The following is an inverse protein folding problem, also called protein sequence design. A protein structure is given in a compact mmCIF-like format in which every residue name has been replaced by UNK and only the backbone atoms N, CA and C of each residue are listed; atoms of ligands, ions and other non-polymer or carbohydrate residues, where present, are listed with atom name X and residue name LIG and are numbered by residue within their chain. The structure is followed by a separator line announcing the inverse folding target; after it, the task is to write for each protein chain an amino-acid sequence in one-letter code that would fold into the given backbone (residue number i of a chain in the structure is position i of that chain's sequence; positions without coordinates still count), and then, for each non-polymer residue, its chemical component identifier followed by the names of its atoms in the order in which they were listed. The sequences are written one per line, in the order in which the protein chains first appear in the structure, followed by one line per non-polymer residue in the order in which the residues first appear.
data_IF_500509704293
#
_entry.id   IF_500509704293
#
_cell.length_a   1.000
_cell.length_b   1.000
_cell.length_c   1.000
_cell.angle_alpha   90.00
_cell.angle_beta   90.00
_cell.angle_gamma   90.00
#
_symmetry.space_group_name_H-M   'P 1'
#
loop_
_entity.id
_entity.type
_entity.pdbx_description
1 polymer ?
#
# COMPACT_ATOMS: atom_id res chain seq x y z
N UNK A 1 3.19 10.24 30.63
CA UNK A 1 2.97 11.15 29.50
C UNK A 1 3.70 9.85 28.14
N UNK A 2 2.73 9.66 27.37
CA UNK A 2 2.70 8.85 26.30
C UNK A 2 3.07 9.31 25.23
N UNK A 3 4.56 9.02 24.78
CA UNK A 3 5.29 9.91 23.68
C UNK A 3 4.89 8.83 22.41
N UNK A 4 5.28 8.98 20.79
CA UNK A 4 5.49 8.48 20.04
C UNK A 4 6.53 7.50 20.06
N UNK A 5 6.63 6.37 19.77
CA UNK A 5 8.07 5.29 20.04
C UNK A 5 8.37 4.75 18.58
N UNK A 6 7.75 5.41 17.81
CA UNK A 6 8.06 4.97 16.04
C UNK A 6 7.94 5.73 14.89
N UNK A 7 8.37 5.85 14.01
CA UNK A 7 8.05 6.83 12.51
C UNK A 7 6.83 6.81 12.24
N UNK A 8 6.02 7.96 11.91
CA UNK A 8 4.98 7.73 11.57
C UNK A 8 4.79 8.60 9.99
N UNK A 9 3.66 7.64 9.04
CA UNK A 9 4.14 7.42 7.67
C UNK A 9 2.43 7.45 7.39
N UNK A 10 1.66 9.30 6.89
CA UNK A 10 0.53 9.10 6.43
C UNK A 10 0.03 8.23 5.15
N UNK A 11 0.99 7.88 4.38
CA UNK A 11 0.64 6.86 3.11
C UNK A 11 0.74 5.58 3.67
N UNK A 12 1.64 5.26 4.80
CA UNK A 12 1.09 3.74 5.50
C UNK A 12 0.05 4.12 6.08
N UNK A 13 -0.61 5.03 7.19
CA UNK A 13 -1.60 5.29 7.72
C UNK A 13 -1.63 6.62 8.74
N UNK A 14 -2.48 7.52 7.64
CA UNK A 14 -2.83 8.92 7.95
C UNK A 14 -3.65 8.75 8.85
N UNK A 15 -4.15 8.39 9.57
CA UNK A 15 -5.19 8.60 11.09
C UNK A 15 -4.62 7.00 12.20
N UNK A 16 -5.60 7.45 13.45
CA UNK A 16 -5.22 6.56 14.88
C UNK A 16 -5.97 7.03 15.62
N UNK A 17 -6.71 6.17 16.49
CA UNK A 17 -8.01 6.39 17.20
C UNK A 17 -6.90 5.32 18.47
N UNK A 18 -7.00 6.41 19.62
CA UNK A 18 -6.15 6.51 20.53
C UNK A 18 -7.40 6.34 21.57
N UNK A 19 -7.68 5.41 23.09
CA UNK A 19 -8.29 5.55 23.94
C UNK A 19 -7.83 6.27 25.28
N UNK A 20 -8.44 7.25 25.70
CA UNK A 20 -7.76 7.01 26.86
C UNK A 20 -8.76 7.33 28.19
N UNK A 21 -8.45 6.48 29.12
CA UNK A 21 -8.76 6.31 30.83
C UNK A 21 -8.31 7.50 31.67
N UNK A 22 -9.10 8.11 32.28
CA UNK A 22 -8.76 8.96 33.26
C UNK A 22 -9.72 7.85 34.95
N UNK A 23 -8.80 7.94 35.90
CA UNK A 23 -8.99 7.05 37.06
C UNK A 23 -8.92 8.30 37.76
N UNK A 24 -9.99 8.47 39.22
CA UNK A 24 -9.58 9.64 40.33
C UNK A 24 -8.80 8.60 41.45
N UNK A 25 -8.59 9.59 42.58
CA UNK A 25 -7.86 8.95 43.65
C UNK A 25 -8.50 8.11 44.99
N UNK A 26 -10.02 8.26 44.62
CA UNK A 26 -11.10 7.48 45.38
C UNK A 26 -10.86 6.18 45.99
N UNK A 27 -11.77 5.98 47.09
CA UNK A 27 -12.30 4.58 47.75
C UNK A 27 -13.68 4.74 47.65
N UNK A 28 -14.35 4.21 46.48
CA UNK A 28 -14.11 3.39 45.42
C UNK A 28 -13.52 4.42 44.64
N UNK A 29 -12.66 4.16 43.89
CA UNK A 29 -11.87 5.05 42.64
C UNK A 29 -13.16 4.81 41.71
N UNK A 30 -13.33 5.94 40.55
CA UNK A 30 -14.11 6.26 39.40
C UNK A 30 -13.29 6.37 38.45
N UNK A 31 -13.58 5.77 37.25
CA UNK A 31 -12.89 5.74 35.78
C UNK A 31 -14.19 6.23 34.86
N UNK A 32 -13.51 7.00 33.72
CA UNK A 32 -14.37 7.29 32.10
C UNK A 32 -13.17 7.17 31.26
N UNK A 33 -13.66 7.10 29.95
CA UNK A 33 -12.72 6.31 28.52
C UNK A 33 -13.57 7.26 27.95
N UNK A 34 -12.48 7.81 26.76
CA UNK A 34 -12.77 8.58 26.02
C UNK A 34 -11.89 8.26 24.51
N UNK A 35 -12.45 8.88 23.30
CA UNK A 35 -11.57 8.22 22.28
C UNK A 35 -11.12 9.32 21.76
N UNK A 36 -9.61 9.55 21.30
CA UNK A 36 -8.97 10.73 20.88
C UNK A 36 -8.50 9.84 19.58
N UNK A 37 -9.21 10.75 18.37
CA UNK A 37 -8.46 10.43 16.73
C UNK A 37 -7.57 11.71 16.47
N UNK A 38 -6.53 10.95 15.93
CA UNK A 38 -5.22 12.14 15.62
C UNK A 38 -5.44 11.64 13.99
N UNK A 39 -4.84 12.53 12.98
CA UNK A 39 -4.93 12.75 11.74
C UNK A 39 -3.07 12.98 11.49
N UNK A 40 -2.82 12.83 10.56
CA UNK A 40 -1.47 12.93 10.29
C UNK A 40 -1.48 13.88 9.19
N UNK A 41 -0.45 14.79 9.23
CA UNK A 41 -0.96 15.97 8.18
C UNK A 41 0.13 15.13 7.16
N UNK A 42 0.19 16.08 6.10
CA UNK A 42 0.98 15.68 4.88
C UNK A 42 2.65 15.51 4.88
N UNK A 43 3.28 15.28 4.49
CA UNK A 43 5.15 16.23 3.86
C UNK A 43 5.24 15.57 2.77
N UNK A 44 5.76 16.43 2.08
CA UNK A 44 6.25 16.24 0.82
C UNK A 44 7.30 15.03 0.82
N UNK A 45 7.09 13.88 0.60
CA UNK A 45 8.08 12.75 0.80
C UNK A 45 8.14 11.75 -0.39
N UNK A 46 7.11 11.85 -1.02
CA UNK A 46 7.46 10.74 -2.19
C UNK A 46 7.54 11.27 -3.67
N UNK A 47 8.18 11.14 -3.92
CA UNK A 47 8.33 11.55 -6.10
C UNK A 47 7.09 10.75 -6.62
N UNK A 48 6.74 11.67 -7.48
CA UNK A 48 5.86 11.10 -8.80
C UNK A 48 6.56 9.69 -8.91
N UNK A 49 5.49 8.94 -9.49
CA UNK A 49 5.99 7.28 -9.74
C UNK A 49 5.70 7.47 -11.37
N UNK A 50 6.24 7.39 -12.15
CA UNK A 50 5.80 7.26 -13.43
C UNK A 50 5.51 5.43 -13.74
N UNK A 51 4.33 5.98 -14.36
CA UNK A 51 3.58 4.69 -14.75
C UNK A 51 3.54 3.93 -15.70
N UNK A 52 3.08 5.16 -17.15
CA UNK A 52 3.76 4.95 -18.64
C UNK A 52 4.54 5.92 -18.93
N UNK A 53 5.54 6.02 -19.86
CA UNK A 53 5.81 4.57 -20.54
C UNK A 53 6.29 3.77 -19.26
N UNK A 54 6.46 2.34 -19.92
CA UNK A 54 7.52 1.48 -18.46
C UNK A 54 8.66 1.27 -18.98
N UNK A 55 9.69 1.63 -18.56
CA UNK A 55 11.49 1.93 -18.92
C UNK A 55 11.82 1.01 -19.86
N UNK A 56 11.53 -0.14 -19.55
CA UNK A 56 11.83 -1.19 -20.76
C UNK A 56 11.52 -1.34 -22.26
N UNK A 57 9.79 -0.56 -22.00
CA UNK A 57 8.75 -0.74 -23.37
C UNK A 57 8.48 0.79 -24.04
N UNK A 58 9.53 2.04 -23.67
CA UNK A 58 9.65 3.19 -23.94
C UNK A 58 9.16 3.36 -25.90
N UNK A 59 9.71 2.55 -26.34
CA UNK A 59 9.64 2.56 -28.12
C UNK A 59 7.96 2.43 -28.45
N UNK A 60 7.47 3.50 -29.03
CA UNK A 60 6.41 3.60 -29.87
C UNK A 60 6.28 3.96 -31.38
N UNK A 61 5.93 3.43 -32.32
CA UNK A 61 6.30 4.05 -33.71
C UNK A 61 4.98 5.32 -33.53
N UNK A 62 5.91 5.85 -34.67
CA UNK A 62 5.01 7.11 -35.10
C UNK A 62 5.28 7.31 -37.15
N UNK A 63 4.31 7.29 -37.45
CA UNK A 63 4.04 7.65 -39.11
C UNK A 63 4.91 9.16 -39.76
N UNK A 64 5.49 8.77 -40.34
CA UNK A 64 6.22 9.78 -41.07
C UNK A 64 5.27 11.18 -41.75
N UNK A 65 4.11 10.82 -42.08
CA UNK A 65 2.95 11.62 -42.60
C UNK A 65 2.25 12.10 -41.18
N UNK A 66 2.18 11.86 -40.16
CA UNK A 66 1.26 12.05 -38.72
C UNK A 66 1.32 13.58 -39.19
N UNK A 67 0.11 14.18 -39.04
CA UNK A 67 -0.39 15.43 -39.13
C UNK A 67 0.06 16.37 -37.77
N UNK A 68 0.24 17.67 -37.93
CA UNK A 68 0.71 18.19 -36.58
C UNK A 68 -0.61 18.53 -35.78
N UNK A 69 -0.78 18.53 -34.50
CA UNK A 69 -1.68 18.31 -33.67
C UNK A 69 -2.03 17.08 -33.47
N UNK A 70 -1.35 16.13 -33.77
CA UNK A 70 -2.19 14.34 -33.45
C UNK A 70 -1.40 14.10 -31.51
N UNK A 71 -1.83 13.73 -31.10
CA UNK A 71 -1.60 12.90 -30.03
C UNK A 71 -0.78 12.08 -30.73
N UNK A 72 0.27 11.79 -29.77
CA UNK A 72 1.39 10.68 -30.44
C UNK A 72 1.26 9.76 -29.09
N UNK A 73 1.15 9.82 -28.02
CA UNK A 73 1.13 9.03 -26.85
C UNK A 73 1.29 10.21 -25.60
N UNK A 74 1.19 9.86 -23.76
CA UNK A 74 1.32 10.06 -22.73
C UNK A 74 2.23 9.76 -22.03
N UNK A 75 2.61 10.75 -21.33
CA UNK A 75 2.98 10.11 -19.86
C UNK A 75 2.55 10.17 -18.85
N UNK A 76 1.96 9.04 -18.10
CA UNK A 76 1.26 8.97 -16.70
C UNK A 76 1.89 8.94 -15.56
N UNK A 77 1.66 9.21 -14.65
CA UNK A 77 2.14 9.54 -13.22
C UNK A 77 1.47 9.51 -11.94
N UNK A 78 1.33 8.84 -10.76
CA UNK A 78 0.88 8.78 -10.03
C UNK A 78 1.45 9.28 -8.78
N UNK A 79 1.32 10.69 -7.84
CA UNK A 79 1.90 10.24 -6.51
C UNK A 79 1.21 10.01 -5.36
N UNK A 80 1.82 9.37 -4.09
CA UNK A 80 0.90 8.80 -2.96
C UNK A 80 1.00 10.08 -1.85
N UNK A 81 1.35 11.11 -1.80
CA UNK A 81 1.26 12.21 -1.07
C UNK A 81 -0.60 12.84 -1.26
N UNK A 82 -0.39 14.14 -0.37
CA UNK A 82 -1.92 15.19 -0.83
C UNK A 82 -1.88 15.82 -1.20
N UNK A 83 -2.65 16.79 -1.48
CA UNK A 83 -3.03 18.11 -2.36
C UNK A 83 -2.07 18.44 -3.37
N UNK A 84 -1.60 19.63 -2.54
CA UNK A 84 -0.38 20.30 -3.86
C UNK A 84 0.49 19.01 -3.80
N UNK A 85 0.86 18.65 -2.76
CA UNK A 85 2.01 17.53 -2.96
C UNK A 85 2.06 16.15 -3.59
N UNK A 86 0.32 16.24 -4.26
CA UNK A 86 0.33 14.89 -5.19
C UNK A 86 -0.11 15.57 -6.86
N UNK A 87 -0.27 17.00 -6.72
CA UNK A 87 -0.18 17.97 -8.10
C UNK A 87 0.78 17.63 -9.01
N UNK A 88 0.92 16.61 -10.51
CA UNK A 88 1.61 16.36 -11.17
C UNK A 88 1.77 17.47 -12.01
N UNK A 89 2.94 18.12 -12.87
CA UNK A 89 3.21 18.74 -13.56
C UNK A 89 4.11 18.12 -14.56
N UNK A 90 4.00 17.76 -16.00
CA UNK A 90 4.53 17.57 -16.76
C UNK A 90 5.60 18.76 -17.75
N UNK A 91 6.47 18.14 -18.46
CA UNK A 91 7.88 18.62 -19.09
C UNK A 91 8.93 18.16 -19.94
N UNK A 92 9.11 18.78 -20.84
CA UNK A 92 9.99 17.73 -22.18
C UNK A 92 11.71 18.65 -21.83
N UNK A 93 12.20 18.37 -21.24
CA UNK A 93 13.41 18.64 -20.61
C UNK A 93 14.55 18.55 -21.56
N UNK A 94 14.64 17.60 -22.16
CA UNK A 94 15.76 17.54 -23.19
C UNK A 94 15.20 16.17 -24.37
N UNK A 95 15.92 16.97 -25.53
CA UNK A 95 14.80 16.31 -26.69
C UNK A 95 16.86 15.34 -27.36
N UNK A 96 16.54 14.38 -28.29
CA UNK A 96 17.98 13.88 -28.95
C UNK A 96 17.14 13.45 -30.24
N UNK A 97 16.79 15.05 -30.65
CA UNK A 97 15.51 14.72 -32.03
C UNK A 97 17.18 15.61 -33.22
N UNK A 98 16.92 15.14 -34.41
CA UNK A 98 17.62 15.76 -35.41
C UNK A 98 16.48 17.27 -35.54
N UNK A 99 15.56 17.80 -34.96
CA UNK A 99 14.33 18.20 -35.43
C UNK A 99 13.92 19.01 -34.15
N UNK A 100 14.60 20.73 -33.65
CA UNK A 100 14.12 21.09 -32.17
C UNK A 100 12.69 21.66 -32.17
N UNK A 101 11.92 21.34 -31.13
CA UNK A 101 10.91 21.67 -31.13
C UNK A 101 9.68 20.75 -32.03
N UNK A 102 9.80 19.17 -32.64
CA UNK A 102 9.03 18.62 -33.20
C UNK A 102 8.11 18.23 -32.30
N UNK A 103 7.93 17.97 -31.12
CA UNK A 103 7.05 17.58 -30.22
C UNK A 103 6.90 18.49 -29.03
N UNK A 104 5.69 18.73 -28.62
CA UNK A 104 5.33 19.64 -27.16
C UNK A 104 4.66 18.48 -26.24
N UNK A 105 4.57 18.77 -25.09
CA UNK A 105 3.58 17.70 -23.91
C UNK A 105 2.73 18.85 -23.18
N UNK A 106 1.73 18.22 -23.07
CA UNK A 106 0.04 18.94 -22.16
C UNK A 106 0.94 18.81 -20.76
N UNK A 107 1.31 20.14 -19.94
CA UNK A 107 1.69 19.97 -18.67
C UNK A 107 0.64 19.40 -17.75
N UNK A 108 -0.29 19.26 -18.01
CA UNK A 108 -1.54 18.95 -16.84
C UNK A 108 -2.13 17.18 -17.07
N UNK A 109 -1.90 17.12 -18.14
CA UNK A 109 -2.29 15.58 -18.64
C UNK A 109 -1.03 14.87 -18.97
N UNK A 110 -0.36 15.59 -19.17
CA UNK A 110 1.19 14.69 -20.06
C UNK A 110 0.87 13.87 -21.50
N UNK A 111 -0.14 14.50 -21.93
CA UNK A 111 -0.26 14.22 -23.29
C UNK A 111 0.55 14.80 -24.51
N UNK A 112 1.79 13.90 -25.20
CA UNK A 112 2.74 14.54 -26.04
C UNK A 112 2.08 14.36 -27.18
N UNK A 113 2.13 15.59 -27.56
CA UNK A 113 1.78 16.33 -29.34
C UNK A 113 2.70 16.11 -30.28
N UNK A 114 2.47 16.08 -31.38
CA UNK A 114 3.05 16.37 -32.80
C UNK A 114 2.98 17.92 -33.03
N UNK A 115 3.93 18.82 -33.08
CA UNK A 115 3.83 19.86 -32.99
C UNK A 115 4.56 20.84 -34.45
N UNK A 116 5.13 19.90 -35.29
CA UNK A 116 5.61 20.03 -36.77
C UNK A 116 5.74 18.64 -37.25
N UNK A 117 5.60 18.93 -38.59
CA UNK A 117 5.94 17.52 -39.74
C UNK A 117 7.50 17.35 -39.96
N UNK A 118 7.27 15.92 -39.71
CA UNK A 118 8.82 15.54 -39.25
C UNK A 118 9.23 14.88 -40.66
N UNK A 119 10.81 15.75 -40.89
CA UNK A 119 11.21 15.20 -41.80
C UNK A 119 11.91 14.04 -42.12
N UNK A 120 13.09 13.45 -40.69
CA UNK A 120 13.19 12.82 -40.79
C UNK A 120 12.77 11.43 -40.30
N UNK A 121 13.34 10.23 -40.55
CA UNK A 121 12.85 9.21 -40.16
C UNK A 121 14.35 8.31 -39.00
N UNK A 122 13.33 7.16 -37.86
CA UNK A 122 14.19 7.27 -37.25
C UNK A 122 13.63 7.32 -36.04
N UNK A 123 15.15 7.09 -34.63
CA UNK A 123 14.97 7.16 -33.02
C UNK A 123 14.80 8.78 -33.37
N UNK A 124 13.58 9.54 -32.43
CA UNK A 124 13.52 10.53 -31.34
C UNK A 124 13.38 9.99 -29.78
N UNK A 125 14.33 10.52 -29.11
CA UNK A 125 14.25 10.60 -27.88
C UNK A 125 13.69 11.63 -26.83
N UNK A 126 12.50 11.38 -26.35
CA UNK A 126 12.30 13.19 -25.51
C UNK A 126 12.94 11.96 -23.61
N UNK A 127 13.38 13.13 -23.28
CA UNK A 127 13.76 13.42 -21.76
C UNK A 127 12.40 14.08 -20.87
N UNK A 128 11.67 13.53 -20.34
CA UNK A 128 10.18 14.09 -19.80
C UNK A 128 10.43 14.17 -18.10
N UNK A 129 10.97 15.05 -17.86
CA UNK A 129 10.59 15.81 -15.95
C UNK A 129 8.86 15.50 -15.59
N UNK A 130 8.57 14.86 -14.88
CA UNK A 130 7.85 14.31 -13.94
C UNK A 130 7.44 15.13 -12.84
N UNK A 131 7.24 16.31 -12.55
CA UNK A 131 7.36 17.13 -10.97
C UNK A 131 6.09 16.99 -9.88
N UNK A 132 5.80 17.49 -8.46
CA UNK A 132 4.90 17.61 -7.87
C UNK A 132 4.98 19.11 -7.71
N UNK A 133 4.10 19.73 -6.89
CA UNK A 133 3.91 21.11 -6.65
C UNK A 133 4.25 21.36 -4.91
N UNK A 134 4.78 20.53 -4.30
CA UNK A 134 5.18 20.29 -2.95
C UNK A 134 6.39 21.08 -2.49
N UNK A 135 6.70 21.27 -1.61
CA UNK A 135 8.10 22.03 -0.71
C UNK A 135 8.63 21.04 0.13
N UNK A 136 9.94 20.67 -0.13
CA UNK A 136 10.64 20.64 -1.58
C UNK A 136 9.89 20.04 -2.66
N UNK A 137 10.05 20.90 -3.83
CA UNK A 137 9.31 20.07 -4.97
C UNK A 137 10.20 18.55 -5.19
N UNK A 138 9.62 17.61 -5.03
CA UNK A 138 10.70 16.34 -5.84
C UNK A 138 10.08 15.82 -7.58
N UNK A 139 10.67 14.76 -7.74
CA UNK A 139 10.44 14.42 -9.46
C UNK A 139 11.24 13.50 -9.40
N UNK A 140 10.40 12.80 -10.60
CA UNK A 140 10.97 11.79 -11.99
C UNK A 140 11.21 12.06 -12.94
N UNK A 141 12.22 11.26 -13.59
CA UNK A 141 12.39 11.74 -15.00
C UNK A 141 12.25 10.26 -15.76
N UNK A 142 11.56 10.23 -16.86
CA UNK A 142 11.56 9.42 -18.00
C UNK A 142 11.87 9.89 -19.59
N UNK A 143 12.34 8.08 -19.84
CA UNK A 143 12.62 8.43 -21.28
C UNK A 143 11.50 7.47 -22.30
N UNK A 144 10.75 8.97 -23.51
CA UNK A 144 9.87 8.35 -24.46
C UNK A 144 10.92 7.89 -25.36
N UNK A 145 10.67 6.72 -26.19
CA UNK A 145 11.47 6.75 -27.34
C UNK A 145 9.97 6.52 -28.85
N UNK A 146 10.59 7.34 -29.40
CA UNK A 146 9.75 7.35 -30.24
C UNK A 146 9.99 7.02 -31.62
N UNK A 147 9.73 5.79 -32.15
CA UNK A 147 10.57 5.38 -33.87
C UNK A 147 9.30 5.79 -34.50
N UNK A 148 10.06 6.68 -35.79
CA UNK A 148 9.50 7.32 -37.19
C UNK A 148 9.67 6.43 -38.10
N UNK A 149 8.99 5.57 -38.58
CA UNK A 149 8.72 4.93 -39.35
C UNK A 149 7.37 4.61 -40.17
N UNK A 150 7.29 4.10 -41.77
CA UNK A 150 6.34 3.96 -42.43
C UNK A 150 5.33 2.57 -42.01
N UNK A 151 6.13 1.70 -41.68
CA UNK A 151 5.71 0.02 -41.08
C UNK A 151 6.68 0.09 -39.64
N UNK A 152 6.03 -0.86 -38.64
CA UNK A 152 6.94 -1.99 -38.45
C UNK A 152 7.32 -3.39 -39.04
N UNK A 153 7.46 -2.76 -40.07
CA UNK A 153 8.11 -4.25 -41.16
C UNK A 153 9.16 -4.35 -40.35
N UNK A 154 9.37 -5.90 -39.97
CA UNK A 154 10.56 -7.06 -39.44
C UNK A 154 10.99 -6.43 -37.75
N UNK A 155 10.20 -7.98 -37.49
CA UNK A 155 10.99 -8.19 -36.02
C UNK A 155 12.42 -7.58 -35.31
N UNK A 156 13.00 -8.07 -36.80
CA UNK A 156 14.52 -7.51 -36.37
C UNK A 156 14.86 -5.88 -35.99
N UNK A 157 13.98 -5.43 -36.39
CA UNK A 157 14.24 -3.61 -36.26
C UNK A 157 13.56 -3.18 -34.60
N UNK A 158 13.00 -3.84 -34.07
CA UNK A 158 12.47 -3.84 -32.68
C UNK A 158 13.76 -4.84 -31.88
N UNK A 159 14.16 -5.43 -32.01
CA UNK A 159 15.78 -6.35 -31.51
C UNK A 159 16.31 -5.07 -31.69
N UNK A 160 16.87 -4.91 -33.09
CA UNK A 160 18.00 -4.00 -33.12
C UNK A 160 18.48 -2.21 -32.50
N UNK A 161 16.91 -1.85 -31.71
CA UNK A 161 16.93 -0.74 -30.89
C UNK A 161 16.53 -1.13 -29.53
N UNK A 162 16.87 -2.37 -29.02
CA UNK A 162 16.77 -3.05 -27.74
C UNK A 162 18.13 -2.50 -27.54
N UNK A 163 18.79 -1.83 -26.22
CA UNK A 163 19.73 -2.06 -26.13
C UNK A 163 20.71 -3.56 -25.97
N UNK A 164 21.88 -3.96 -26.51
CA UNK A 164 22.31 -5.10 -26.17
C UNK A 164 22.49 -5.32 -25.04
N UNK A 165 21.91 -6.92 -24.24
CA UNK A 165 22.41 -6.74 -22.35
C UNK A 165 23.62 -6.49 -22.88
N UNK A 166 24.87 -6.44 -21.60
CA UNK A 166 26.09 -6.37 -21.80
C UNK A 166 26.48 -7.85 -22.41
N UNK A 167 27.33 -7.56 -23.00
CA UNK A 167 27.87 -9.08 -23.42
C UNK A 167 28.64 -9.98 -22.15
N UNK A 168 28.23 -11.06 -22.01
CA UNK A 168 28.37 -12.33 -21.17
C UNK A 168 29.97 -12.63 -22.17
N UNK A 169 30.65 -12.73 -21.84
CA UNK A 169 31.88 -13.12 -22.86
C UNK A 169 31.90 -14.93 -22.19
N UNK A 170 31.35 -15.00 -23.44
CA UNK A 170 31.01 -16.66 -23.78
C UNK A 170 32.53 -17.39 -24.49
N UNK A 171 33.62 -17.10 -23.50
CA UNK A 171 34.82 -17.91 -23.20
C UNK A 171 34.32 -19.81 -23.68
N UNK A 172 35.37 -19.74 -24.69
CA UNK A 172 35.41 -21.09 -25.66
C UNK A 172 35.72 -22.03 -24.96
N UNK A 173 34.91 -23.11 -25.09
CA UNK A 173 34.85 -24.04 -24.37
C UNK A 173 35.73 -25.90 -25.14
N UNK A 174 36.34 -26.29 -24.37
CA UNK A 174 37.08 -27.34 -24.92
C UNK A 174 36.43 -28.60 -24.39
N UNK A 175 36.81 -29.65 -25.35
CA UNK A 175 35.93 -30.87 -25.59
C UNK A 175 35.75 -31.63 -24.65
N UNK A 176 34.69 -32.52 -24.51
CA UNK A 176 34.28 -33.44 -23.54
C UNK A 176 34.93 -34.37 -23.31
N UNK A 177 35.27 -34.50 -21.55
CA UNK A 177 35.36 -36.18 -21.26
C UNK A 177 34.61 -36.28 -20.02
N UNK A 178 33.73 -37.01 -20.19
CA UNK A 178 32.18 -37.77 -19.65
C UNK A 178 33.04 -38.39 -18.29
N UNK A 179 32.26 -38.41 -17.66
CA UNK A 179 32.33 -39.62 -16.34
C UNK A 179 33.10 -39.15 -14.59
N UNK A 180 32.44 -38.44 -14.21
CA UNK A 180 31.68 -39.23 -12.36
C UNK A 180 30.15 -38.26 -12.10
N UNK A 181 29.08 -39.44 -11.60
CA UNK A 181 28.43 -39.24 -10.77
C UNK A 181 27.37 -37.54 -10.16
N UNK A 182 26.33 -37.60 -11.08
CA UNK A 182 25.40 -36.60 -10.88
C UNK A 182 25.58 -36.23 -9.50
N UNK A 183 25.39 -35.04 -8.96
CA UNK A 183 24.87 -34.26 -7.68
C UNK A 183 23.08 -33.46 -8.39
N UNK A 184 22.43 -33.37 -7.15
CA UNK A 184 21.16 -33.29 -8.13
C UNK A 184 21.03 -32.11 -7.71
N UNK A 185 20.86 -30.86 -8.69
CA UNK A 185 20.26 -29.65 -8.30
C UNK A 185 18.96 -29.79 -7.95
N UNK A 186 18.47 -29.61 -6.74
CA UNK A 186 17.24 -29.07 -5.77
C UNK A 186 16.29 -28.83 -6.82
N UNK A 187 15.29 -29.24 -6.88
CA UNK A 187 14.08 -28.74 -7.64
C UNK A 187 13.07 -27.38 -6.94
N UNK A 188 13.36 -26.39 -7.28
CA UNK A 188 13.12 -24.97 -6.83
C UNK A 188 11.38 -25.10 -7.18
N UNK A 189 10.93 -25.98 -6.39
CA UNK A 189 9.28 -25.94 -6.21
C UNK A 189 8.97 -26.90 -4.93
N UNK A 190 9.72 -27.47 -4.21
CA UNK A 190 9.49 -27.93 -3.25
C UNK A 190 9.12 -27.21 -1.84
N UNK A 191 10.18 -25.90 -1.54
CA UNK A 191 10.38 -25.07 -0.31
C UNK A 191 9.02 -24.28 -0.16
N UNK A 192 8.51 -23.79 -0.96
CA UNK A 192 7.18 -23.11 -0.73
C UNK A 192 6.20 -23.93 0.00
N UNK A 193 6.31 -25.31 -0.57
CA UNK A 193 5.18 -26.16 0.24
C UNK A 193 5.67 -26.13 1.51
N UNK A 194 6.74 -26.77 1.81
CA UNK A 194 7.52 -27.02 3.42
C UNK A 194 6.87 -25.76 4.02
N UNK A 195 7.11 -24.57 3.30
CA UNK A 195 6.77 -22.87 4.01
C UNK A 195 5.32 -22.59 4.59
N UNK A 196 4.63 -22.99 3.53
CA UNK A 196 3.41 -22.87 3.67
C UNK A 196 2.74 -24.16 4.95
N UNK A 197 3.56 -25.58 4.63
CA UNK A 197 2.31 -26.69 5.80
C UNK A 197 3.61 -26.08 7.20
N UNK A 198 4.47 -25.50 7.54
CA UNK A 198 5.18 -25.14 8.74
C UNK A 198 4.21 -23.92 9.02
N UNK A 199 4.20 -22.94 8.40
CA UNK A 199 3.09 -21.89 8.67
C UNK A 199 1.34 -22.56 8.87
N UNK A 200 1.09 -23.14 8.63
CA UNK A 200 -0.22 -23.65 8.74
C UNK A 200 -0.25 -24.48 9.93
N UNK A 201 0.69 -25.30 10.07
CA UNK A 201 0.90 -26.24 11.18
C UNK A 201 1.53 -25.68 12.80
N UNK A 202 1.98 -24.68 12.38
CA UNK A 202 2.33 -23.33 13.56
C UNK A 202 0.83 -22.89 13.91
N UNK A 203 0.27 -22.42 13.30
CA UNK A 203 -1.17 -21.96 13.48
C UNK A 203 -2.44 -22.78 13.94
N UNK A 204 -2.48 -23.98 13.54
CA UNK A 204 -3.14 -25.31 14.18
C UNK A 204 -2.87 -25.65 15.45
N UNK A 205 -1.21 -25.83 15.66
CA UNK A 205 -0.55 -25.76 16.86
C UNK A 205 -1.06 -24.27 17.57
N UNK A 206 -0.99 -23.40 17.19
CA UNK A 206 -1.34 -21.88 17.92
C UNK A 206 -3.15 -22.05 18.74
N UNK A 207 -3.82 -22.83 17.65
CA UNK A 207 -4.97 -23.17 17.66
C UNK A 207 -5.60 -23.77 18.91
N UNK A 208 -5.00 -24.87 18.81
CA UNK A 208 -4.71 -26.44 19.85
C UNK A 208 -4.79 -26.14 21.26
N UNK A 209 -3.93 -25.09 21.14
CA UNK A 209 -3.08 -24.66 22.69
C UNK A 209 -3.86 -23.79 23.25
N UNK A 210 -4.58 -22.78 22.61
CA UNK A 210 -5.87 -22.02 22.87
C UNK A 210 -7.31 -22.84 23.20
N UNK A 211 -7.38 -23.78 22.80
CA UNK A 211 -8.61 -24.37 23.11
C UNK A 211 -8.17 -25.36 23.86
N UNK A 212 -7.21 -25.87 24.38
CA UNK A 212 -6.76 -26.32 25.35
C UNK A 212 -6.87 -25.02 26.86
N UNK A 213 -6.37 -24.62 26.63
CA UNK A 213 -5.99 -23.26 27.73
C UNK A 213 -7.77 -22.76 27.99
N UNK A 214 -8.49 -22.64 26.87
CA UNK A 214 -9.97 -22.58 26.91
C UNK A 214 -10.90 -23.40 27.10
N UNK A 215 -10.43 -24.36 27.28
CA UNK A 215 -11.29 -26.13 27.94
C UNK A 215 -10.56 -25.78 29.48
N UNK A 216 -9.19 -25.85 29.47
CA UNK A 216 -8.66 -25.46 30.50
C UNK A 216 -9.42 -25.07 31.97
N UNK A 217 -9.44 -23.57 31.07
CA UNK A 217 -9.91 -22.61 32.22
C UNK A 217 -11.73 -22.82 32.36
N UNK A 218 -12.13 -23.24 31.17
CA UNK A 218 -13.82 -23.63 31.68
C UNK A 218 -14.02 -24.76 32.81
N UNK A 219 -13.04 -25.94 32.66
CA UNK A 219 -13.09 -26.94 33.10
C UNK A 219 -12.85 -26.49 34.85
N UNK A 220 -11.49 -25.10 35.22
CA UNK A 220 -11.52 -24.94 36.50
C UNK A 220 -12.20 -24.27 37.02
N UNK A 221 -13.71 -23.41 35.63
CA UNK A 221 -14.64 -22.93 36.57
C UNK A 221 -15.76 -24.08 37.03
N UNK A 222 -15.45 -25.38 36.73
CA UNK A 222 -16.77 -26.14 37.11
C UNK A 222 -15.73 -27.16 38.52
N UNK A 223 -16.04 -26.75 39.16
CA UNK A 223 -15.83 -27.65 40.36
C UNK A 223 -16.99 -27.35 41.09
N UNK A 224 -17.83 -29.16 41.51
CA UNK A 224 -19.39 -29.10 41.38
C UNK A 224 -19.16 -28.80 42.97
N UNK A 225 -20.30 -28.07 42.89
CA UNK A 225 -20.59 -27.91 44.74
C UNK A 225 -21.39 -28.86 45.28
N UNK A 226 -21.23 -29.71 46.46
CA UNK A 226 -21.48 -30.70 47.28
C UNK A 226 -23.12 -30.73 47.71
N UNK A 227 -23.85 -31.51 47.68
CA UNK A 227 -25.59 -31.57 48.28
C UNK A 227 -24.96 -31.43 50.22
N UNK A 228 -26.20 -30.61 50.67
CA UNK A 228 -27.91 -30.94 50.40
C UNK A 228 -28.62 -30.20 51.67
N UNK A 229 -29.67 -30.98 51.89
CA UNK A 229 -30.90 -29.83 52.98
C UNK A 229 -31.86 -28.77 52.35
N UNK A 230 -32.95 -29.38 52.96
CA UNK A 230 -34.10 -29.64 52.79
C UNK A 230 -35.08 -29.08 52.95
N UNK A 231 -36.62 -29.40 52.81
CA UNK A 231 -38.08 -28.81 53.45
C UNK A 231 -38.38 -27.29 54.30
N UNK A 232 -39.41 -26.53 54.09
CA UNK A 232 -40.54 -27.10 53.39
C UNK A 232 -42.06 -25.65 53.02
N UNK A 233 -43.00 -25.68 53.06
CA UNK A 233 -44.06 -24.71 52.42
C UNK A 233 -45.10 -24.92 53.17
N UNK A 234 -46.13 -24.11 53.54
CA UNK A 234 -46.18 -22.39 52.98
C UNK A 234 -46.79 -21.54 53.96
N UNK A 235 -47.42 -20.28 54.39
CA UNK A 235 -48.76 -19.64 53.61
C UNK A 235 -48.92 -18.46 53.37
N UNK A 236 -50.04 -18.22 52.95
CA UNK A 236 -50.75 -16.91 51.66
C UNK A 236 -50.18 -15.48 52.48
N UNK A 237 -50.81 -14.71 51.36
CA UNK A 237 -51.54 -13.54 51.44
C UNK A 237 -51.80 -12.66 52.69
N UNK A 238 -51.65 -11.03 52.66
CA UNK A 238 -52.53 -10.25 52.69
C UNK A 238 -52.07 -8.96 52.30
N UNK A 239 -53.12 -8.16 51.57
CA UNK A 239 -52.92 -6.89 50.99
C UNK A 239 -53.00 -5.58 52.06
N UNK A 240 -53.16 -4.24 51.37
CA UNK A 240 -54.11 -3.65 52.03
C UNK A 240 -52.81 -2.35 53.37
N UNK A 241 -52.45 -1.37 53.29
CA UNK A 241 -53.06 0.32 53.24
C UNK A 241 -52.95 0.41 54.91
N UNK A 242 -52.19 1.37 55.54
CA UNK A 242 -52.19 2.34 55.77
C UNK A 242 -51.35 3.53 55.82
N UNK A 243 -52.27 4.49 55.25
CA UNK A 243 -51.57 6.30 55.58
C UNK A 243 -52.38 6.72 56.84
N UNK A 244 -51.55 6.67 57.77
CA UNK A 244 -51.94 7.44 58.77
C UNK A 244 -51.32 8.36 58.53
N UNK A 245 -51.44 10.14 58.61
CA UNK A 245 -50.98 11.34 58.71
C UNK A 245 -51.60 11.49 59.73
N UNK A 246 -51.37 12.77 60.59
CA UNK A 246 -51.93 13.61 61.63
C UNK A 246 -51.91 13.11 63.32
N UNK A 247 -51.54 13.69 64.14
CA UNK A 247 -51.76 15.36 64.25
C UNK A 247 -49.82 15.49 64.71
N UNK A 248 -49.29 16.67 64.80
CA UNK A 248 -48.98 17.99 65.74
C UNK A 248 -48.20 17.56 66.78
N UNK A 249 -47.20 18.54 66.56
CA UNK A 249 -47.11 20.19 67.20
C UNK A 249 -46.97 20.42 68.85
N UNK A 250 -46.33 21.01 69.60
CA UNK A 250 -45.82 22.59 69.64
C UNK A 250 -44.49 22.71 70.13
N UNK A 251 -43.50 23.44 69.49
CA UNK A 251 -43.46 24.64 68.49
C UNK A 251 -42.31 25.00 68.42
N UNK A 252 -41.48 25.54 67.35
CA UNK A 252 -40.70 27.07 67.54
C UNK A 252 -41.24 27.87 66.37
N UNK A 253 -41.19 29.25 66.56
CA UNK A 253 -41.40 30.59 65.94
C UNK A 253 -41.87 30.34 64.81
#
# INVERSE_FOLDING_TARGET
MQTVKTTLDREQQGKYYVWIEAIDGGEPALSCITMVTILLLDVNDNPPTVLFPQSNQSYMLVLPNTLPGTSITEVYAVDRDTGMNAVIAYSIIKRTDGEPGSFDIDPYTGNITLRKALSNRGLYSLWVKVRDHGQPELYSTVLVNLFVNETVSNETLIQSLLPRSVDIDHGELPPDKEGRKGEQVPNLCGEYQVLLLALTVTCLGLFLTILSLVTFICCKKRKPKKKRLDSEIPLNLINQETMDKSLMEISNI
#
